data_IF_577330858561
#
_entry.id   IF_577330858561
#
_cell.length_a   1.000
_cell.length_b   1.000
_cell.length_c   1.000
_cell.angle_alpha   90.00
_cell.angle_beta   90.00
_cell.angle_gamma   90.00
#
_symmetry.space_group_name_H-M   'P 1'
#
loop_
_entity.id
_entity.type
_entity.pdbx_description
1 polymer ?
#
# COMPACT_ATOMS: atom_id res chain seq x y z
N UNK A 1 9.66 26.99 -16.57
CA UNK A 1 10.32 25.45 -15.33
C UNK A 1 8.77 24.27 -16.05
N UNK A 2 9.68 22.86 -15.83
CA UNK A 2 8.48 22.10 -16.25
C UNK A 2 7.27 22.19 -14.59
N UNK A 3 6.37 21.84 -14.49
CA UNK A 3 5.68 21.66 -13.48
C UNK A 3 6.21 20.29 -12.58
N UNK A 4 6.37 20.13 -11.73
CA UNK A 4 7.06 18.88 -10.92
C UNK A 4 5.02 18.07 -11.42
N UNK A 5 5.77 16.41 -11.78
CA UNK A 5 4.47 15.90 -12.18
C UNK A 5 2.97 15.81 -11.27
N UNK A 6 3.78 15.72 -9.86
CA UNK A 6 2.58 15.87 -8.55
C UNK A 6 1.30 16.73 -9.26
N UNK A 7 2.09 18.11 -9.41
CA UNK A 7 1.52 19.05 -9.15
C UNK A 7 0.37 19.26 -10.35
N UNK A 8 0.99 18.43 -11.63
CA UNK A 8 0.35 18.38 -12.76
C UNK A 8 -0.90 17.50 -12.55
N UNK A 9 -0.53 16.32 -12.03
CA UNK A 9 -1.68 15.33 -11.12
C UNK A 9 -2.95 15.57 -10.35
N UNK A 10 -2.37 16.55 -9.82
CA UNK A 10 -3.68 16.97 -8.43
C UNK A 10 -4.24 18.11 -9.54
N UNK A 11 -3.91 18.79 -10.08
CA UNK A 11 -4.58 20.17 -10.81
C UNK A 11 -5.64 19.10 -11.54
N UNK A 12 -5.14 18.20 -12.26
CA UNK A 12 -6.24 17.69 -12.66
C UNK A 12 -7.72 16.58 -12.15
N UNK A 13 -6.99 15.94 -11.04
CA UNK A 13 -7.43 15.21 -9.67
C UNK A 13 -8.66 16.00 -9.37
N UNK A 14 -8.14 17.54 -8.85
CA UNK A 14 -9.34 18.48 -7.87
C UNK A 14 -10.64 18.96 -9.15
N UNK A 15 -10.40 18.78 -10.29
CA UNK A 15 -11.42 19.43 -11.40
C UNK A 15 -12.78 18.44 -11.45
N UNK A 16 -12.72 17.30 -10.91
CA UNK A 16 -12.95 16.10 -11.07
C UNK A 16 -14.20 16.01 -9.86
N UNK A 17 -13.21 16.40 -8.63
CA UNK A 17 -14.01 16.46 -6.94
C UNK A 17 -12.79 16.98 -6.24
N UNK A 18 -13.58 17.80 -5.18
CA UNK A 18 -12.98 18.43 -4.34
C UNK A 18 -12.36 17.68 -2.84
N UNK A 19 -13.60 16.02 -2.98
CA UNK A 19 -13.24 15.27 -1.70
C UNK A 19 -12.81 13.60 -2.63
N UNK A 20 -11.34 13.21 -2.25
CA UNK A 20 -10.80 12.40 -2.45
C UNK A 20 -10.47 11.14 -1.22
N UNK A 21 -10.13 9.64 -1.75
CA UNK A 21 -9.80 8.92 -1.07
C UNK A 21 -8.76 8.55 -2.13
N UNK A 22 -7.43 8.46 -1.52
CA UNK A 22 -6.51 8.16 -2.60
C UNK A 22 -5.71 6.34 -1.89
N UNK A 23 -6.02 5.67 -2.41
CA UNK A 23 -5.83 4.27 -2.07
C UNK A 23 -4.60 3.40 -2.62
N UNK A 24 -3.56 2.90 -1.77
CA UNK A 24 -2.31 2.55 -1.89
C UNK A 24 -2.69 0.92 -1.16
N UNK A 25 -1.71 0.24 -1.34
CA UNK A 25 -1.76 -1.79 -1.11
C UNK A 25 -1.01 -2.38 -1.21
N UNK A 26 -0.42 -3.15 -0.38
CA UNK A 26 0.36 -4.40 -0.71
C UNK A 26 0.41 -5.58 0.13
N UNK A 27 0.85 -6.69 -0.28
CA UNK A 27 0.74 -8.09 0.14
C UNK A 27 1.50 -7.87 1.38
N UNK A 28 0.76 -8.73 2.22
CA UNK A 28 1.70 -8.93 3.96
C UNK A 28 2.89 -10.02 3.50
N UNK A 29 2.98 -10.69 2.41
CA UNK A 29 3.46 -12.02 2.30
C UNK A 29 4.76 -12.03 2.68
N UNK A 30 5.38 -11.08 3.38
CA UNK A 30 7.05 -11.22 3.59
C UNK A 30 7.56 -9.60 4.19
N UNK A 31 8.81 -9.84 4.62
CA UNK A 31 9.51 -8.41 5.01
C UNK A 31 9.62 -6.98 4.30
N UNK A 32 8.44 -6.35 4.99
CA UNK A 32 8.43 -4.63 4.07
C UNK A 32 9.38 -4.55 3.89
N UNK A 33 9.69 -4.05 2.74
CA UNK A 33 11.16 -3.29 2.42
C UNK A 33 11.20 -1.95 1.33
N UNK A 34 12.50 -1.08 1.07
CA UNK A 34 12.55 0.12 0.65
C UNK A 34 11.84 0.45 -0.92
N UNK A 35 11.10 -1.02 -1.45
CA UNK A 35 10.45 -1.12 -2.98
C UNK A 35 9.31 -0.65 -2.35
N UNK A 36 8.92 -1.56 -1.26
CA UNK A 36 7.18 -1.49 -1.08
C UNK A 36 6.76 0.45 -0.61
N UNK A 37 7.61 0.84 -0.30
CA UNK A 37 7.86 2.44 0.47
C UNK A 37 6.71 3.11 -0.97
N UNK A 38 7.06 3.04 -2.10
CA UNK A 38 6.92 4.17 -3.08
C UNK A 38 5.40 4.62 -3.39
N UNK A 39 4.63 3.15 -3.02
CA UNK A 39 3.51 3.41 -3.25
C UNK A 39 2.51 4.01 -2.24
N UNK A 40 2.50 3.35 -0.98
CA UNK A 40 2.38 4.36 0.14
C UNK A 40 2.69 6.27 0.14
N UNK A 41 3.74 6.02 -0.15
CA UNK A 41 4.65 7.22 0.06
C UNK A 41 3.63 8.10 -0.97
N UNK A 42 3.44 7.93 -2.83
CA UNK A 42 3.00 9.03 -3.22
C UNK A 42 1.31 8.46 -3.09
N UNK A 43 0.86 7.70 -2.44
CA UNK A 43 -0.80 7.93 -1.84
C UNK A 43 -1.08 9.09 -1.17
N UNK A 44 0.28 8.63 -0.16
CA UNK A 44 0.09 10.31 0.56
C UNK A 44 0.56 11.54 0.22
N UNK A 45 1.49 11.60 -0.29
CA UNK A 45 1.93 13.11 -1.30
C UNK A 45 0.80 13.70 -2.05
N UNK A 46 0.05 12.36 -2.70
CA UNK A 46 -1.17 12.61 -3.29
C UNK A 46 -2.13 13.48 -2.55
N UNK A 47 -2.23 12.70 -1.68
CA UNK A 47 -3.29 13.37 -0.44
C UNK A 47 -3.22 14.43 -0.03
N UNK A 48 -1.96 14.50 0.67
CA UNK A 48 -1.43 15.96 1.19
C UNK A 48 -1.46 17.29 -0.14
N UNK A 49 -0.91 17.20 -1.46
CA UNK A 49 -1.16 18.50 -2.25
C UNK A 49 -2.72 18.85 -2.34
N UNK A 50 -3.51 17.78 -2.59
CA UNK A 50 -4.80 17.74 -2.76
C UNK A 50 -5.88 18.75 -1.34
N UNK A 51 -5.02 18.84 -0.59
CA UNK A 51 -5.35 19.63 0.77
C UNK A 51 -5.20 20.41 0.71
N UNK A 52 -3.79 20.75 0.44
CA UNK A 52 -2.73 22.43 0.29
C UNK A 52 -3.05 22.80 -0.72
N UNK A 53 -4.10 22.07 -1.87
CA UNK A 53 -5.45 22.61 -2.71
C UNK A 53 -6.39 23.15 -2.64
N UNK A 54 -6.83 23.26 -0.87
CA UNK A 54 -7.83 23.55 -0.37
C UNK A 54 -9.41 21.84 -1.03
N UNK A 55 -8.58 21.11 -1.59
CA UNK A 55 -9.38 19.74 -1.36
C UNK A 55 -9.71 19.03 0.41
N UNK A 56 -10.60 18.02 0.13
CA UNK A 56 -10.28 17.04 1.67
C UNK A 56 -9.67 16.03 0.34
N UNK A 57 -8.97 15.27 1.20
CA UNK A 57 -8.55 14.07 0.71
C UNK A 57 -8.00 12.92 2.27
N UNK A 58 -8.07 11.68 2.18
CA UNK A 58 -7.44 10.79 2.78
C UNK A 58 -6.20 9.90 2.08
N UNK A 59 -5.36 9.32 2.55
CA UNK A 59 -4.37 8.61 1.90
C UNK A 59 -5.17 7.20 3.10
N UNK A 60 -5.48 5.99 2.37
CA UNK A 60 -5.79 4.88 2.31
C UNK A 60 -4.74 3.90 2.01
N UNK A 61 -4.30 3.22 3.45
CA UNK A 61 -2.74 2.10 2.66
C UNK A 61 -3.41 0.35 3.19
N UNK A 62 -3.83 -0.39 2.35
CA UNK A 62 -4.54 -1.50 2.85
C UNK A 62 -3.46 -2.55 2.85
N UNK A 63 -3.87 -3.37 3.92
CA UNK A 63 -3.09 -4.74 3.98
C UNK A 63 -3.88 -5.96 3.39
N UNK A 64 -3.10 -6.54 2.22
CA UNK A 64 -3.89 -8.05 1.89
C UNK A 64 -3.53 -8.68 2.48
N UNK A 65 -3.85 -8.66 3.92
CA UNK A 65 -3.67 -9.84 4.45
C UNK A 65 -4.67 -11.24 4.08
N UNK A 66 -5.50 -11.09 3.44
CA UNK A 66 -6.32 -12.47 3.20
C UNK A 66 -5.73 -12.85 1.89
N UNK A 67 -4.84 -12.66 1.29
CA UNK A 67 -4.02 -13.45 -0.14
C UNK A 67 -3.10 -14.77 0.73
N UNK A 68 -3.61 -15.77 -0.21
CA UNK A 68 -2.68 -16.94 0.44
C UNK A 68 -1.42 -16.61 0.26
N UNK A 69 -0.91 -17.80 1.37
CA UNK A 69 0.49 -18.00 1.11
C UNK A 69 1.20 -19.18 -0.23
N UNK A 70 1.78 -18.33 -0.82
CA UNK A 70 2.09 -18.99 -2.85
C UNK A 70 3.12 -19.39 -2.08
N UNK A 71 4.67 -19.27 -1.25
CA UNK A 71 5.29 -20.17 -1.37
C UNK A 71 6.04 -19.70 0.48
N UNK A 72 7.47 -20.69 0.94
CA UNK A 72 7.36 -20.21 2.01
C UNK A 72 8.67 -19.55 1.82
N UNK A 73 9.09 -17.92 2.22
CA UNK A 73 10.67 -17.08 1.97
C UNK A 73 11.58 -17.68 3.35
N UNK A 74 12.48 -17.64 2.99
CA UNK A 74 13.76 -17.23 4.34
C UNK A 74 13.43 -16.58 5.27
N UNK A 75 13.91 -16.48 6.41
CA UNK A 75 14.10 -17.25 6.78
C UNK A 75 13.18 -18.65 7.81
N UNK A 76 11.97 -18.61 7.28
CA UNK A 76 10.99 -18.76 7.71
C UNK A 76 10.82 -20.18 7.88
N UNK A 77 10.63 -21.28 8.89
CA UNK A 77 10.51 -22.72 8.78
C UNK A 77 9.82 -23.56 7.96
N UNK A 78 10.88 -24.23 7.45
CA UNK A 78 10.27 -25.47 5.97
C UNK A 78 8.85 -26.30 6.78
N UNK A 79 8.61 -26.19 7.93
CA UNK A 79 7.02 -26.72 8.65
C UNK A 79 6.04 -25.73 7.93
N UNK A 80 6.27 -24.71 7.89
CA UNK A 80 5.25 -23.55 7.85
C UNK A 80 4.55 -23.92 5.76
N UNK A 81 5.23 -24.67 4.82
CA UNK A 81 4.55 -25.24 3.92
C UNK A 81 2.96 -26.10 4.24
N UNK A 82 2.41 -26.32 5.70
CA UNK A 82 1.70 -27.06 5.70
C UNK A 82 0.47 -26.09 5.63
N UNK A 83 0.59 -24.90 5.69
CA UNK A 83 0.06 -23.44 5.63
C UNK A 83 0.10 -22.77 4.13
N UNK A 84 0.26 -23.35 2.84
CA UNK A 84 -0.12 -23.22 1.78
C UNK A 84 -1.12 -22.79 1.09
N UNK A 85 -1.49 -22.08 0.69
CA UNK A 85 -2.90 -21.62 0.19
C UNK A 85 -3.78 -20.82 1.56
N UNK A 86 -3.25 -20.86 2.18
CA UNK A 86 -4.16 -20.51 3.42
C UNK A 86 -3.88 -18.97 3.27
N UNK A 87 -4.69 -17.51 3.83
CA UNK A 87 -4.79 -16.47 3.99
C UNK A 87 -3.96 -16.16 5.46
N UNK A 88 -3.29 -14.99 4.76
CA UNK A 88 -1.99 -14.43 5.80
C UNK A 88 -2.31 -14.46 7.24
N UNK A 89 -3.76 -13.74 7.52
CA UNK A 89 -4.63 -13.53 9.09
C UNK A 89 -5.09 -15.10 9.18
N UNK A 90 -4.77 -16.47 9.29
CA UNK A 90 -4.86 -17.56 9.65
C UNK A 90 -3.74 -18.05 9.73
N UNK A 91 -2.54 -17.86 9.30
CA UNK A 91 -1.27 -18.52 9.52
C UNK A 91 -0.45 -17.88 10.94
N UNK A 92 -0.24 -18.55 11.56
CA UNK A 92 0.36 -18.23 13.01
C UNK A 92 1.71 -17.38 12.82
N UNK A 93 1.89 -16.60 13.74
CA UNK A 93 3.34 -15.85 13.52
C UNK A 93 4.53 -17.15 14.11
N UNK A 94 5.71 -16.71 13.07
CA UNK A 94 6.93 -17.64 13.09
C UNK A 94 7.44 -17.92 14.08
N UNK A 95 8.10 -16.06 14.71
CA UNK A 95 8.40 -16.00 15.78
C UNK A 95 8.01 -15.82 17.01
N UNK A 96 6.49 -16.03 17.29
CA UNK A 96 5.92 -16.50 18.83
C UNK A 96 5.94 -17.95 19.47
#
# INVERSE_FOLDING_TARGET
MKEHWLDEFVAEVIKKSKEHIVASGTSISGSAHIGNIADPLYAHAIAREIERRGGKARALWIADDMDPLDSVPPPIPLDFKKYLGMPYVDIPDPYK
#
